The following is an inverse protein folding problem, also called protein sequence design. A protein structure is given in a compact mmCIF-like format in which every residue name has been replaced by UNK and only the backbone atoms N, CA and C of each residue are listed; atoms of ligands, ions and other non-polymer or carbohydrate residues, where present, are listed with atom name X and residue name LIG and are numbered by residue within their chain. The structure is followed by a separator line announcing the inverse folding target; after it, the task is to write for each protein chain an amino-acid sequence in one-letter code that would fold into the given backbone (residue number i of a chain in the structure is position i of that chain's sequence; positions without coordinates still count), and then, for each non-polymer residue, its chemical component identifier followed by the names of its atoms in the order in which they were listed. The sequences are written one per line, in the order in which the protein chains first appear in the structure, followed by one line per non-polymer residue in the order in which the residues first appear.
data_IF_598264930448
#
_entry.id   IF_598264930448
#
_cell.length_a   1.000
_cell.length_b   1.000
_cell.length_c   1.000
_cell.angle_alpha   90.00
_cell.angle_beta   90.00
_cell.angle_gamma   90.00
#
_symmetry.space_group_name_H-M   'P 1'
#
loop_
_entity.id
_entity.type
_entity.pdbx_description
1 polymer ?
#
# COMPACT_ATOMS: atom_id res chain seq x y z
N UNK A 1 66.81 0.69 -10.95
CA UNK A 1 65.91 -0.60 -10.79
C UNK A 1 64.17 -0.40 -10.33
N UNK A 2 63.73 -0.73 -10.96
CA UNK A 2 62.41 -0.75 -10.49
C UNK A 2 61.76 -1.10 -9.35
N UNK A 3 60.94 -1.02 -8.37
CA UNK A 3 60.31 -1.58 -7.34
C UNK A 3 59.54 -0.47 -6.76
N UNK A 4 57.87 -0.78 -8.05
CA UNK A 4 56.64 -0.33 -7.62
C UNK A 4 56.11 -1.50 -6.02
N UNK A 5 55.77 -1.05 -5.29
CA UNK A 5 54.94 -1.78 -4.36
C UNK A 5 53.56 -1.28 -4.41
N UNK A 6 53.19 -2.31 -4.89
CA UNK A 6 51.88 -1.98 -4.91
C UNK A 6 50.93 -2.47 -3.77
N UNK A 7 50.65 -1.11 -3.33
CA UNK A 7 49.57 -1.27 -2.03
C UNK A 7 48.46 -1.57 -2.26
N UNK A 8 48.02 -3.62 -2.16
CA UNK A 8 47.03 -3.85 -2.19
C UNK A 8 46.41 -3.49 -1.29
N UNK A 9 45.03 -2.71 -1.95
CA UNK A 9 43.23 -2.23 -1.30
C UNK A 9 42.86 -3.59 -0.78
N UNK A 10 42.93 -4.13 0.45
CA UNK A 10 41.29 -4.47 1.55
C UNK A 10 40.63 -4.12 1.71
N UNK A 11 39.71 -3.51 0.72
CA UNK A 11 38.71 -2.70 0.93
C UNK A 11 37.73 -3.72 1.90
N UNK A 12 37.78 -4.04 3.24
CA UNK A 12 36.65 -5.01 4.11
C UNK A 12 35.33 -4.15 3.36
N UNK A 13 34.87 -4.70 2.49
CA UNK A 13 33.54 -4.06 2.68
C UNK A 13 32.96 -5.13 3.74
N UNK A 14 32.66 -4.61 4.79
CA UNK A 14 31.45 -4.94 6.13
C UNK A 14 30.12 -4.64 5.21
N UNK A 15 29.68 -6.11 4.43
CA UNK A 15 28.52 -6.50 4.34
C UNK A 15 27.52 -5.50 5.26
N UNK A 16 27.02 -4.85 5.59
CA UNK A 16 26.35 -4.17 6.58
C UNK A 16 24.77 -5.13 6.43
N UNK A 17 24.97 -6.50 7.01
CA UNK A 17 23.81 -7.29 7.10
C UNK A 17 22.83 -6.72 8.56
N UNK A 18 22.40 -5.64 7.71
CA UNK A 18 21.25 -4.68 8.73
C UNK A 18 20.69 -6.24 9.77
N UNK A 19 20.92 -6.63 10.58
CA UNK A 19 20.14 -7.59 11.90
C UNK A 19 18.61 -6.63 12.14
N UNK A 20 17.49 -7.16 11.59
CA UNK A 20 16.61 -6.34 12.21
C UNK A 20 16.08 -6.71 13.24
N UNK A 21 16.01 -5.84 14.06
CA UNK A 21 16.25 -5.13 15.72
C UNK A 21 14.55 -5.29 15.44
N UNK A 22 14.29 -6.08 16.71
CA UNK A 22 12.77 -5.69 17.41
C UNK A 22 12.78 -5.56 18.98
N UNK A 23 11.95 -4.72 19.21
CA UNK A 23 11.67 -4.55 20.88
C UNK A 23 10.52 -5.00 21.04
N UNK A 24 10.23 -5.34 21.92
CA UNK A 24 9.11 -5.75 22.88
C UNK A 24 8.89 -4.85 24.37
N UNK A 25 7.95 -4.51 24.36
CA UNK A 25 7.83 -3.52 25.88
C UNK A 25 7.06 -4.29 26.66
N UNK A 26 6.72 -4.10 27.56
CA UNK A 26 6.09 -4.85 28.84
C UNK A 26 5.54 -3.20 29.39
N UNK A 27 4.29 -3.03 29.28
CA UNK A 27 3.31 -1.83 29.49
C UNK A 27 2.62 -1.85 30.94
N UNK A 28 2.77 -1.38 31.86
CA UNK A 28 1.41 -1.51 32.62
C UNK A 28 0.26 -0.24 32.45
N UNK A 29 -0.89 -0.45 32.34
CA UNK A 29 -2.36 0.25 32.01
C UNK A 29 -2.81 0.84 34.01
N UNK A 30 -2.70 1.86 33.29
CA UNK A 30 -3.53 2.37 34.63
C UNK A 30 -4.38 3.40 34.30
N UNK A 31 -5.26 3.96 35.02
CA UNK A 31 -6.60 4.87 34.70
C UNK A 31 -6.03 6.37 34.39
N UNK A 32 -5.19 6.60 34.17
CA UNK A 32 -4.25 7.98 33.35
C UNK A 32 -3.35 7.89 32.79
N UNK A 33 -2.85 6.72 32.12
CA UNK A 33 -1.81 6.22 31.26
C UNK A 33 -1.58 4.62 31.22
N UNK A 34 -0.29 4.52 30.31
CA UNK A 34 0.66 3.68 30.15
C UNK A 34 2.15 3.78 30.27
N UNK A 35 2.76 3.45 31.15
CA UNK A 35 3.90 3.37 31.43
C UNK A 35 4.60 1.97 30.96
N UNK A 36 5.85 1.97 30.01
CA UNK A 36 6.68 1.01 30.35
C UNK A 36 7.43 0.62 31.48
N UNK A 37 7.31 -0.37 31.72
CA UNK A 37 7.73 -1.69 32.75
C UNK A 37 9.51 -1.58 32.47
N UNK A 38 9.52 -2.58 31.38
CA UNK A 38 11.03 -3.08 30.99
C UNK A 38 10.71 -2.94 29.50
N UNK A 39 11.73 -2.96 28.69
CA UNK A 39 12.02 -3.37 27.21
C UNK A 39 12.54 -4.76 26.87
N UNK A 40 12.64 -5.33 25.85
CA UNK A 40 13.13 -6.59 25.28
C UNK A 40 13.36 -6.46 24.31
N UNK A 41 15.08 -6.73 23.91
CA UNK A 41 15.13 -6.46 22.44
C UNK A 41 15.80 -7.67 21.82
N UNK A 42 15.32 -8.02 20.66
CA UNK A 42 16.17 -9.19 20.09
C UNK A 42 16.66 -9.07 18.74
N UNK A 43 17.67 -9.32 18.31
CA UNK A 43 18.14 -9.46 17.06
C UNK A 43 17.77 -10.59 16.03
N UNK A 44 17.42 -10.91 14.89
CA UNK A 44 17.39 -11.50 13.93
C UNK A 44 17.85 -10.83 12.33
N UNK A 45 18.10 -12.49 11.70
CA UNK A 45 18.19 -12.21 10.13
C UNK A 45 16.62 -12.34 9.51
N UNK A 46 15.79 -12.42 9.98
CA UNK A 46 14.33 -12.64 10.45
C UNK A 46 13.35 -11.23 11.34
N UNK A 47 13.17 -10.49 10.80
CA UNK A 47 12.01 -9.66 11.68
C UNK A 47 11.08 -10.20 12.55
N UNK A 48 10.19 -11.27 11.42
CA UNK A 48 9.48 -11.87 12.77
C UNK A 48 9.83 -12.24 13.61
N UNK A 49 10.85 -13.64 13.52
CA UNK A 49 11.76 -14.36 14.28
C UNK A 49 11.93 -13.30 15.91
N UNK A 50 12.81 -12.55 15.32
CA UNK A 50 13.56 -11.30 16.51
C UNK A 50 12.13 -11.04 17.17
N UNK A 51 11.08 -10.44 16.88
CA UNK A 51 9.45 -10.15 17.50
C UNK A 51 8.93 -11.52 18.17
N UNK A 52 9.37 -12.31 17.47
CA UNK A 52 8.24 -13.89 18.47
C UNK A 52 9.48 -14.08 19.43
N UNK A 53 10.08 -13.71 19.52
CA UNK A 53 11.60 -14.15 20.51
C UNK A 53 11.55 -12.63 21.47
N UNK A 54 11.59 -11.48 21.29
CA UNK A 54 11.14 -10.80 22.21
C UNK A 54 9.74 -10.45 22.87
N UNK A 55 8.82 -10.96 22.22
CA UNK A 55 7.70 -11.01 22.70
C UNK A 55 7.52 -12.33 23.88
N UNK A 56 8.13 -13.85 22.82
CA UNK A 56 7.93 -15.05 24.22
C UNK A 56 8.89 -14.57 25.51
N UNK A 57 9.67 -13.63 25.63
CA UNK A 57 10.49 -13.08 26.53
C UNK A 57 9.77 -12.12 27.61
N UNK A 58 8.86 -11.28 26.91
CA UNK A 58 8.26 -10.18 27.50
C UNK A 58 6.97 -10.98 28.32
N UNK A 59 6.07 -12.02 27.58
CA UNK A 59 5.08 -13.25 27.83
C UNK A 59 5.48 -13.80 29.30
N UNK A 60 6.98 -13.82 29.08
CA UNK A 60 7.37 -14.84 30.36
C UNK A 60 7.43 -13.41 31.57
N UNK A 61 8.38 -12.95 31.38
CA UNK A 61 7.88 -11.76 32.64
C UNK A 61 6.83 -11.36 32.65
N UNK A 62 5.66 -11.18 32.00
CA UNK A 62 4.34 -10.65 32.24
C UNK A 62 3.72 -12.09 33.14
N UNK A 63 3.83 -13.10 32.68
CA UNK A 63 3.17 -14.11 33.64
C UNK A 63 4.28 -14.48 34.97
N UNK A 64 5.64 -13.96 35.54
CA UNK A 64 6.08 -14.01 36.24
C UNK A 64 5.30 -12.96 37.37
N UNK A 65 4.89 -11.53 37.19
CA UNK A 65 4.67 -11.19 37.60
C UNK A 65 3.31 -10.88 37.87
N UNK A 66 2.81 -11.32 37.08
CA UNK A 66 1.61 -11.79 37.20
C UNK A 66 1.16 -12.76 38.56
N UNK A 67 1.85 -13.75 38.66
CA UNK A 67 1.81 -14.63 40.35
C UNK A 67 2.02 -14.04 41.46
N UNK A 68 2.33 -12.65 41.67
CA UNK A 68 2.94 -11.66 42.57
C UNK A 68 1.96 -10.65 42.41
N UNK A 69 1.42 -10.11 41.39
CA UNK A 69 0.31 -8.84 41.15
C UNK A 69 -0.59 -9.63 40.36
N UNK A 70 -1.65 -9.98 40.91
CA UNK A 70 -2.42 -10.62 40.12
C UNK A 70 -3.45 -9.49 39.48
N UNK A 71 -3.44 -8.16 40.43
CA UNK A 71 -4.63 -7.36 39.54
C UNK A 71 -3.44 -6.42 39.18
N UNK A 72 -2.48 -6.32 38.64
CA UNK A 72 -2.16 -5.51 37.50
C UNK A 72 -2.54 -5.40 36.31
N UNK A 73 -2.74 -4.47 35.86
CA UNK A 73 -2.82 -4.43 34.49
C UNK A 73 -1.81 -4.48 33.35
N UNK A 74 -1.51 -5.69 33.35
CA UNK A 74 0.14 -5.46 32.61
C UNK A 74 -0.15 -5.97 31.27
N UNK A 75 0.24 -5.62 29.90
CA UNK A 75 -0.05 -6.18 28.68
C UNK A 75 1.58 -5.54 27.96
N UNK A 76 2.22 -6.79 26.94
CA UNK A 76 3.04 -6.72 26.23
C UNK A 76 2.68 -6.17 24.63
N UNK A 77 3.53 -5.32 24.39
CA UNK A 77 3.28 -4.93 23.12
C UNK A 77 4.42 -4.84 22.43
N UNK A 78 4.71 -4.98 20.76
CA UNK A 78 6.16 -5.11 20.16
C UNK A 78 6.18 -3.10 19.58
N UNK A 79 7.21 -2.78 20.05
CA UNK A 79 7.27 -1.10 19.39
C UNK A 79 7.24 -1.55 18.22
N UNK A 80 6.59 -0.01 17.63
CA UNK A 80 5.84 -0.31 16.36
C UNK A 80 4.90 -1.25 15.93
N UNK A 81 4.41 -2.42 16.56
CA UNK A 81 3.01 -3.24 16.16
C UNK A 81 1.92 -3.07 17.19
N UNK A 82 1.79 -1.35 18.02
CA UNK A 82 1.00 -0.86 18.82
C UNK A 82 -0.20 -1.66 18.84
N UNK A 83 -0.61 -2.33 20.31
CA UNK A 83 -1.98 -3.21 20.38
C UNK A 83 -2.55 -2.02 20.64
N UNK A 84 -3.62 -1.59 19.31
CA UNK A 84 -4.65 -1.05 19.09
C UNK A 84 -5.49 -1.86 18.49
N UNK A 85 -6.68 -2.36 19.28
CA UNK A 85 -8.04 -2.70 18.70
C UNK A 85 -8.33 -1.47 18.11
N UNK A 86 -8.68 -2.29 16.68
CA UNK A 86 -8.86 -1.10 15.17
C UNK A 86 -8.40 -1.96 14.20
N UNK A 87 -9.23 -1.97 13.11
CA UNK A 87 -9.09 -2.10 12.00
C UNK A 87 -7.99 -0.44 11.14
N UNK A 88 -6.44 -0.34 11.87
CA UNK A 88 -6.19 1.16 11.37
C UNK A 88 -5.61 0.74 10.34
N UNK A 89 -5.98 0.98 8.98
CA UNK A 89 -5.64 0.86 7.59
C UNK A 89 -4.51 2.61 7.74
N UNK A 90 -3.29 2.30 7.97
CA UNK A 90 -3.02 3.53 7.80
C UNK A 90 -2.64 3.88 6.26
N UNK A 91 -2.63 4.95 6.38
CA UNK A 91 -2.63 5.60 5.07
C UNK A 91 -1.35 6.22 4.38
N UNK A 92 -0.32 6.56 4.05
CA UNK A 92 0.61 7.22 3.89
C UNK A 92 0.20 7.91 2.32
N UNK A 93 0.31 9.70 2.02
CA UNK A 93 -0.24 10.15 0.66
C UNK A 93 1.24 10.84 0.48
N UNK A 94 1.67 10.42 -0.74
CA UNK A 94 2.54 10.94 -1.90
C UNK A 94 2.39 12.24 -2.30
N UNK A 95 3.00 13.59 -1.58
CA UNK A 95 2.29 14.80 -2.15
C UNK A 95 3.54 15.63 -2.98
N UNK A 96 3.27 16.37 -4.01
CA UNK A 96 4.01 17.37 -4.68
C UNK A 96 4.15 18.62 -3.75
N UNK A 97 5.05 19.29 -4.05
CA UNK A 97 5.36 20.35 -3.30
C UNK A 97 4.36 21.29 -3.47
N UNK A 98 2.93 21.31 -4.05
CA UNK A 98 1.93 22.43 -4.33
C UNK A 98 0.93 21.26 -2.99
N UNK A 99 1.22 20.36 -2.08
CA UNK A 99 0.19 19.75 -1.65
C UNK A 99 -0.76 19.00 -2.31
N UNK A 100 -0.82 18.99 -3.52
CA UNK A 100 -1.46 17.71 -4.36
C UNK A 100 -0.80 16.46 -4.42
N UNK A 101 -1.91 15.50 -3.92
CA UNK A 101 -2.08 13.78 -3.63
C UNK A 101 -1.70 13.25 -4.88
N UNK A 102 -0.56 12.80 -5.53
CA UNK A 102 -0.02 11.47 -6.37
C UNK A 102 -0.60 10.37 -6.05
N UNK A 103 -0.17 9.69 -4.76
CA UNK A 103 -0.58 8.41 -5.05
C UNK A 103 -0.85 8.16 -3.29
N UNK A 104 -1.95 6.92 -2.75
CA UNK A 104 -2.01 6.70 -1.74
C UNK A 104 -1.39 4.75 -1.51
N UNK A 105 -0.60 5.61 0.09
CA UNK A 105 -0.28 3.59 0.23
C UNK A 105 -1.04 3.57 1.54
N UNK A 106 -1.83 2.35 1.34
CA UNK A 106 -2.35 1.81 2.79
C UNK A 106 -2.00 0.65 2.93
N UNK A 107 -1.75 0.08 4.47
CA UNK A 107 -1.01 -1.13 4.75
C UNK A 107 -1.80 -1.19 6.31
N UNK A 108 -1.81 -2.66 6.79
CA UNK A 108 -2.12 -2.61 8.07
C UNK A 108 -1.34 -2.09 9.07
N UNK A 109 0.33 -1.41 8.43
CA UNK A 109 0.87 -1.36 9.50
C UNK A 109 1.13 -0.10 9.16
N UNK A 110 1.27 1.01 9.81
CA UNK A 110 1.74 2.39 9.84
C UNK A 110 2.80 2.22 8.79
N UNK A 111 4.02 1.30 9.72
CA UNK A 111 5.38 1.62 9.20
C UNK A 111 5.42 0.79 8.10
N UNK A 112 4.80 0.10 7.15
CA UNK A 112 4.42 -0.95 6.30
C UNK A 112 4.09 0.33 5.50
N UNK A 113 3.08 1.07 5.64
CA UNK A 113 2.05 2.06 4.38
C UNK A 113 3.59 3.31 4.30
N UNK A 114 4.05 3.73 5.49
CA UNK A 114 5.40 4.53 5.08
C UNK A 114 6.25 4.15 4.46
N UNK A 115 6.96 2.75 4.57
CA UNK A 115 7.58 2.42 3.82
C UNK A 115 7.81 2.23 2.14
N UNK A 116 6.56 1.50 2.16
CA UNK A 116 6.14 1.57 0.98
C UNK A 116 6.02 2.97 0.17
N UNK A 117 5.28 4.06 0.65
CA UNK A 117 4.96 5.29 0.16
C UNK A 117 6.98 5.80 -0.16
N UNK A 118 7.78 5.61 0.74
CA UNK A 118 9.21 6.19 0.80
C UNK A 118 10.05 5.31 -0.71
N UNK A 119 9.54 4.11 -1.01
CA UNK A 119 10.29 2.91 -1.68
C UNK A 119 9.76 3.63 -3.17
N UNK A 120 8.79 4.35 -3.15
CA UNK A 120 8.31 4.57 -4.42
C UNK A 120 8.93 6.04 -4.77
N UNK A 121 8.79 6.74 -3.39
CA UNK A 121 9.39 8.22 -3.53
C UNK A 121 10.83 7.91 -4.53
N UNK A 122 11.62 7.15 -3.67
CA UNK A 122 12.85 6.87 -4.37
C UNK A 122 13.09 6.62 -5.33
N UNK A 123 12.04 5.55 -6.02
CA UNK A 123 12.07 4.97 -6.76
C UNK A 123 11.77 6.45 -8.19
N UNK A 124 10.79 6.96 -8.22
CA UNK A 124 10.49 8.54 -8.96
C UNK A 124 11.19 9.25 -8.79
N UNK A 125 11.76 9.55 -7.51
CA UNK A 125 13.28 10.96 -7.49
C UNK A 125 14.26 9.82 -8.47
N UNK A 126 14.74 8.37 -8.46
CA UNK A 126 15.69 8.19 -9.11
C UNK A 126 15.52 8.54 -10.84
N UNK A 127 14.10 8.20 -11.44
CA UNK A 127 13.53 8.37 -12.70
C UNK A 127 13.09 9.77 -13.05
N UNK A 128 13.67 10.73 -12.58
CA UNK A 128 13.87 12.14 -12.27
C UNK A 128 11.69 12.53 -12.37
N UNK A 129 11.31 11.93 -11.95
CA UNK A 129 9.46 12.29 -11.61
C UNK A 129 9.30 12.70 -10.41
N UNK A 130 8.44 13.45 -10.51
CA UNK A 130 8.01 14.12 -8.78
C UNK A 130 9.11 14.20 -7.95
N UNK A 131 10.13 15.07 -8.39
CA UNK A 131 11.94 15.13 -7.38
C UNK A 131 11.40 15.80 -6.19
N UNK A 132 10.37 16.63 -5.95
CA UNK A 132 9.42 17.33 -5.11
C UNK A 132 8.75 16.80 -3.88
N UNK A 133 8.46 15.40 -4.06
CA UNK A 133 7.20 14.60 -3.55
C UNK A 133 8.03 14.43 -2.47
N UNK A 134 6.80 14.62 -1.23
CA UNK A 134 7.00 13.49 0.01
C UNK A 134 5.95 13.04 0.89
N UNK A 135 6.02 11.89 1.40
CA UNK A 135 5.17 11.01 2.17
C UNK A 135 4.85 11.85 3.13
N UNK A 136 3.49 11.82 3.69
CA UNK A 136 3.15 12.76 4.41
C UNK A 136 1.56 11.52 5.04
N UNK A 137 1.86 11.49 6.51
CA UNK A 137 0.71 10.44 7.16
C UNK A 137 -0.64 10.72 6.41
N UNK A 138 -1.59 10.57 5.85
CA UNK A 138 -3.38 10.29 5.40
C UNK A 138 -3.73 10.48 6.98
N UNK A 139 -4.40 11.99 7.46
CA UNK A 139 -4.85 11.43 8.72
C UNK A 139 -6.55 11.94 8.16
N UNK A 140 -6.65 11.82 6.88
CA UNK A 140 -8.54 11.53 6.01
C UNK A 140 -8.31 10.68 5.73
N UNK A 141 -9.80 10.34 6.05
CA UNK A 141 -10.64 9.07 5.79
C UNK A 141 -9.79 8.22 4.33
N UNK A 142 -9.56 7.48 3.78
CA UNK A 142 -8.69 6.84 2.46
C UNK A 142 -10.02 7.32 1.63
N UNK A 143 -9.53 7.72 0.41
CA UNK A 143 -10.58 8.46 -0.44
C UNK A 143 -9.92 7.11 -1.35
N UNK A 144 -10.91 6.24 -1.27
CA UNK A 144 -10.64 5.19 -2.05
C UNK A 144 -9.81 5.24 -3.88
N UNK A 145 -8.75 4.64 -3.93
CA UNK A 145 -8.17 4.50 -5.07
C UNK A 145 -9.27 4.28 -6.15
N UNK A 146 -9.19 5.27 -6.79
CA UNK A 146 -10.19 5.00 -7.93
C UNK A 146 -9.25 4.92 -9.01
N UNK A 147 -10.13 3.29 -8.60
CA UNK A 147 -9.62 1.84 -9.90
C UNK A 147 -10.25 2.50 -10.93
N UNK A 148 -9.33 2.45 -12.33
CA UNK A 148 -9.45 2.28 -13.70
C UNK A 148 -9.91 1.28 -13.57
N UNK A 149 -11.28 1.45 -14.34
CA UNK A 149 -12.00 0.20 -14.72
C UNK A 149 -12.09 0.26 -16.46
N UNK A 150 -12.37 -0.80 -17.11
CA UNK A 150 -12.54 -0.90 -18.60
C UNK A 150 -13.73 -1.81 -18.57
N UNK A 151 -14.72 -0.82 -19.54
CA UNK A 151 -15.87 -1.15 -19.91
C UNK A 151 -15.74 -1.65 -20.97
N UNK A 152 -16.68 -2.96 -21.69
CA UNK A 152 -17.15 -2.97 -22.83
C UNK A 152 -18.80 -3.06 -23.16
N UNK A 153 -19.03 -2.36 -24.03
CA UNK A 153 -20.48 -2.32 -24.46
C UNK A 153 -20.28 -2.64 -26.16
N UNK A 154 -22.01 -3.17 -26.33
CA UNK A 154 -22.16 -4.09 -27.37
C UNK A 154 -23.55 -3.46 -28.17
N UNK A 155 -23.38 -2.99 -29.63
CA UNK A 155 -24.58 -1.84 -30.13
C UNK A 155 -24.76 -3.37 -31.13
N UNK A 156 -26.48 -3.44 -31.31
CA UNK A 156 -26.85 -4.14 -32.83
C UNK A 156 -26.99 -3.24 -33.94
N UNK A 157 -26.73 -3.55 -34.84
CA UNK A 157 -27.37 -2.79 -35.95
C UNK A 157 -28.48 -4.15 -36.73
N UNK A 158 -29.66 -3.40 -36.75
CA UNK A 158 -30.83 -3.52 -37.34
C UNK A 158 -30.94 -3.60 -38.42
N UNK A 159 -31.93 -4.32 -39.05
CA UNK A 159 -32.77 -3.95 -40.67
C UNK A 159 -33.92 -3.21 -39.67
N UNK A 160 -34.75 -2.94 -41.17
CA UNK A 160 -35.87 -2.42 -41.15
C UNK A 160 -37.11 -2.95 -40.49
N UNK A 161 -36.47 -4.55 -40.70
CA UNK A 161 -37.56 -5.10 -40.00
C UNK A 161 -37.09 -6.00 -38.59
N UNK A 162 -36.21 -5.30 -37.88
CA UNK A 162 -35.67 -5.52 -36.75
C UNK A 162 -34.69 -6.97 -36.38
N UNK A 163 -34.43 -7.02 -37.22
CA UNK A 163 -33.67 -8.68 -37.43
C UNK A 163 -32.15 -7.66 -37.48
N UNK A 164 -31.28 -8.48 -36.16
CA UNK A 164 -30.09 -8.05 -36.13
C UNK A 164 -29.10 -8.33 -37.24
N UNK A 165 -28.02 -7.66 -38.07
CA UNK A 165 -27.27 -8.10 -39.01
C UNK A 165 -25.91 -8.01 -38.61
N UNK A 166 -25.15 -7.24 -37.60
CA UNK A 166 -24.26 -7.35 -37.19
C UNK A 166 -24.09 -6.74 -35.59
N UNK A 167 -23.24 -7.12 -34.60
CA UNK A 167 -23.09 -6.24 -33.59
C UNK A 167 -21.49 -5.83 -33.52
N UNK A 168 -21.68 -4.60 -32.98
CA UNK A 168 -20.46 -3.35 -33.24
C UNK A 168 -20.15 -3.86 -31.55
N UNK A 169 -18.85 -4.16 -30.88
CA UNK A 169 -18.37 -4.24 -29.34
C UNK A 169 -17.29 -3.07 -29.42
N UNK A 170 -17.33 -2.30 -28.42
CA UNK A 170 -16.01 -0.91 -28.32
C UNK A 170 -15.50 -1.22 -26.99
N UNK A 171 -14.84 -1.06 -26.05
CA UNK A 171 -13.76 -1.09 -25.31
C UNK A 171 -13.60 0.46 -24.83
N UNK A 172 -13.80 0.98 -23.46
CA UNK A 172 -13.05 2.50 -22.78
C UNK A 172 -12.54 1.43 -21.39
N UNK A 173 -11.59 2.54 -20.82
CA UNK A 173 -10.80 2.74 -19.62
C UNK A 173 -10.98 4.10 -19.24
N UNK A 174 -11.11 3.64 -17.71
CA UNK A 174 -11.05 5.35 -16.92
C UNK A 174 -11.73 4.87 -15.62
N UNK A 175 -11.68 6.50 -14.88
CA UNK A 175 -11.66 6.29 -13.48
C UNK A 175 -13.22 5.49 -13.32
N UNK A 176 -13.45 4.66 -12.51
CA UNK A 176 -14.82 4.05 -11.59
C UNK A 176 -15.63 5.39 -11.33
N UNK A 177 -16.87 5.88 -12.01
CA UNK A 177 -17.76 6.59 -12.17
C UNK A 177 -17.44 7.67 -12.66
N UNK A 178 -16.73 7.86 -13.82
CA UNK A 178 -16.16 8.77 -15.03
C UNK A 178 -17.33 8.05 -15.82
N UNK A 179 -18.44 7.70 -16.06
CA UNK A 179 -19.22 7.16 -17.36
C UNK A 179 -18.41 6.42 -18.44
N UNK A 180 -17.55 5.23 -17.73
CA UNK A 180 -16.66 4.45 -18.79
C UNK A 180 -17.29 3.43 -19.91
N UNK A 181 -18.79 3.25 -19.28
CA UNK A 181 -19.71 2.11 -19.84
C UNK A 181 -19.91 3.19 -21.02
N UNK A 182 -20.49 4.66 -20.95
CA UNK A 182 -21.12 5.36 -21.56
C UNK A 182 -20.47 5.30 -22.72
N UNK A 183 -19.26 5.89 -22.52
CA UNK A 183 -17.98 6.07 -23.27
C UNK A 183 -17.86 4.82 -24.20
N UNK A 184 -17.81 3.37 -23.51
CA UNK A 184 -17.95 2.31 -24.60
C UNK A 184 -18.93 2.50 -25.49
N UNK A 185 -20.35 2.19 -25.03
CA UNK A 185 -21.31 2.42 -26.24
C UNK A 185 -21.34 3.66 -27.10
N UNK A 186 -20.87 4.63 -26.59
CA UNK A 186 -20.86 5.86 -27.66
C UNK A 186 -19.63 5.25 -28.75
N UNK A 187 -18.71 5.09 -28.49
CA UNK A 187 -17.87 3.87 -29.27
C UNK A 187 -18.55 3.09 -30.36
N UNK A 188 -18.80 2.35 -29.51
CA UNK A 188 -19.67 1.11 -30.52
C UNK A 188 -20.67 1.56 -31.21
N UNK A 189 -21.45 2.68 -30.90
CA UNK A 189 -22.53 3.39 -31.46
C UNK A 189 -22.30 3.89 -33.16
N UNK A 190 -21.03 4.83 -32.72
CA UNK A 190 -20.30 5.30 -33.84
C UNK A 190 -19.78 4.51 -34.58
N UNK A 191 -18.71 3.12 -33.91
CA UNK A 191 -18.66 1.99 -34.91
C UNK A 191 -20.05 1.61 -36.13
N UNK A 192 -21.19 1.43 -35.18
CA UNK A 192 -22.96 0.88 -35.90
C UNK A 192 -22.62 1.94 -36.90
N UNK A 193 -23.05 3.09 -36.44
CA UNK A 193 -23.88 3.90 -37.65
C UNK A 193 -22.72 4.18 -39.08
N UNK A 194 -21.67 4.37 -38.98
CA UNK A 194 -20.45 4.61 -39.87
C UNK A 194 -21.28 3.39 -40.98
N UNK A 195 -21.59 2.15 -40.08
CA UNK A 195 -21.84 0.92 -41.58
C UNK A 195 -23.32 0.63 -41.58
N UNK A 196 -24.84 2.12 -41.53
CA UNK A 196 -25.75 1.88 -41.13
C UNK A 196 -26.18 2.23 -42.87
N UNK A 197 -26.24 1.33 -43.82
CA UNK A 197 -27.33 1.83 -45.18
C UNK A 197 -28.84 1.39 -44.54
N UNK A 198 -29.36 2.56 -45.90
CA UNK A 198 -30.99 2.36 -46.04
C UNK A 198 -31.47 2.79 -44.81
N UNK A 199 -32.47 1.67 -44.32
CA UNK A 199 -33.36 1.59 -42.95
C UNK A 199 -32.95 0.59 -42.03
N UNK A 200 -31.79 0.74 -42.39
CA UNK A 200 -31.17 0.35 -40.72
C UNK A 200 -31.26 1.28 -39.45
N UNK A 201 -30.70 0.54 -37.77
CA UNK A 201 -30.94 1.41 -37.23
C UNK A 201 -29.66 0.81 -36.05
N UNK A 202 -28.99 1.30 -35.54
CA UNK A 202 -28.24 1.04 -34.38
C UNK A 202 -28.87 0.88 -32.77
N UNK A 203 -29.18 -0.12 -31.85
CA UNK A 203 -29.63 -0.19 -30.83
C UNK A 203 -28.53 -1.07 -29.70
N UNK A 204 -28.48 -0.41 -28.95
CA UNK A 204 -27.90 -0.88 -27.76
C UNK A 204 -28.46 -2.21 -27.33
N UNK A 205 -27.74 -3.23 -26.74
CA UNK A 205 -28.14 -4.59 -26.37
C UNK A 205 -28.36 -4.20 -24.50
#
# INVERSE_FOLDING_TARGET
MKKILMALVTLLTVSSVSAEVCTAKLDQLDRFGSYTIQTFVKFDFNQQRACNEALRDCRQELNERRRWDRNANLTCSVEGRGNGNGNRNCSYDMQRRNGAVIDTFSRQSCRAAEDACMRDLIQRNRNGRNLRARCVQSYSRPTPPTRNVTRSCTVDRRGGQGRVRDSHTAQASGRQGSGVLAKACQKAMNQCQRNVINRQYCTQR
#
